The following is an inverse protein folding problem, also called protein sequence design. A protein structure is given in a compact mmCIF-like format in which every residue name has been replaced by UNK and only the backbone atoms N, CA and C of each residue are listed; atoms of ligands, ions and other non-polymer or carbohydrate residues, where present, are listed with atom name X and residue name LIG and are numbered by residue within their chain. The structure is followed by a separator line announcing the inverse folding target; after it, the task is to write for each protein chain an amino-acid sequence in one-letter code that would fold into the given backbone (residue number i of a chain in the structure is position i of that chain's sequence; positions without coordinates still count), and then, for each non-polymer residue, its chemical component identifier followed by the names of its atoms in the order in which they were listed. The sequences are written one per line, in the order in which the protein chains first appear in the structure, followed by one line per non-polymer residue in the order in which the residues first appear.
data_IF_496437730110
#
_entry.id   IF_496437730110
#
_cell.length_a   1.000
_cell.length_b   1.000
_cell.length_c   1.000
_cell.angle_alpha   90.00
_cell.angle_beta   90.00
_cell.angle_gamma   90.00
#
_symmetry.space_group_name_H-M   'P 1'
#
loop_
_entity.id
_entity.type
_entity.pdbx_description
1 polymer ?
#
# COMPACT_ATOMS: atom_id res chain seq x y z
N UNK A 1 -2.04 -11.83 1.83
CA UNK A 1 -2.78 -11.09 0.68
C UNK A 1 -1.78 -10.11 0.66
N UNK A 2 -1.16 -9.93 -1.06
CA UNK A 2 0.12 -9.09 -1.27
C UNK A 2 -0.08 -7.86 -1.17
N UNK A 3 -1.34 -7.09 -1.10
CA UNK A 3 -2.14 -5.75 -1.05
C UNK A 3 -1.11 -5.45 0.70
N UNK A 4 -1.81 -6.46 1.42
CA UNK A 4 -1.32 -5.91 2.74
C UNK A 4 -0.21 -5.81 2.89
N UNK A 5 0.77 -6.74 2.65
CA UNK A 5 1.95 -6.28 2.80
C UNK A 5 2.61 -4.82 1.59
N UNK A 6 1.84 -4.50 1.01
CA UNK A 6 2.41 -3.24 0.14
C UNK A 6 1.89 -2.08 0.92
N UNK A 7 0.75 -2.24 1.54
CA UNK A 7 0.64 -1.46 2.73
C UNK A 7 0.97 -1.06 3.82
N UNK A 8 1.52 -2.27 4.08
CA UNK A 8 2.65 -2.85 5.57
C UNK A 8 3.92 -1.62 5.38
N UNK A 9 4.55 -2.14 4.02
CA UNK A 9 6.16 -1.78 3.95
C UNK A 9 5.97 0.15 3.45
N UNK A 10 4.48 0.51 2.95
CA UNK A 10 4.55 2.26 3.01
C UNK A 10 4.38 2.54 4.28
N UNK A 11 3.75 1.90 5.60
CA UNK A 11 3.68 2.54 7.10
C UNK A 11 5.57 2.63 7.41
N UNK A 12 6.45 1.98 7.24
CA UNK A 12 7.65 2.02 7.74
C UNK A 12 8.66 3.04 7.69
N UNK A 13 8.68 3.66 6.40
CA UNK A 13 9.15 5.24 6.42
C UNK A 13 8.76 6.26 7.10
N UNK A 14 6.81 5.87 6.96
CA UNK A 14 6.24 6.88 7.99
C UNK A 14 6.37 6.99 9.25
N UNK A 15 6.66 5.60 10.10
CA UNK A 15 6.98 4.76 11.14
C UNK A 15 8.27 5.41 11.48
N UNK A 16 9.58 5.66 11.19
CA UNK A 16 10.29 5.86 10.94
C UNK A 16 11.18 7.60 11.08
N UNK A 17 9.92 8.15 10.98
CA UNK A 17 9.94 9.82 10.80
C UNK A 17 9.84 10.26 12.28
N UNK A 18 9.38 9.58 13.57
CA UNK A 18 9.16 9.91 14.92
C UNK A 18 10.58 9.62 15.45
N UNK A 19 11.41 8.84 14.89
CA UNK A 19 13.07 8.49 15.18
C UNK A 19 13.84 9.65 14.90
N UNK A 20 14.96 9.49 15.32
CA UNK A 20 16.40 10.61 15.27
C UNK A 20 17.29 9.89 13.82
N UNK A 21 16.69 9.21 13.32
CA UNK A 21 17.18 8.82 12.01
C UNK A 21 16.68 9.46 11.06
N UNK A 22 15.78 10.28 10.95
CA UNK A 22 15.20 11.02 9.73
C UNK A 22 15.93 12.06 9.28
N UNK A 23 17.04 12.52 10.27
CA UNK A 23 18.12 12.97 10.29
C UNK A 23 19.70 12.84 9.51
N UNK A 24 19.09 11.61 8.98
CA UNK A 24 20.19 11.05 7.79
C UNK A 24 20.14 11.47 6.76
N UNK A 25 21.41 11.21 5.95
CA UNK A 25 21.27 12.00 3.92
C UNK A 25 20.59 10.76 3.70
N UNK A 26 20.70 9.54 4.18
CA UNK A 26 20.78 7.99 3.65
C UNK A 26 18.84 8.22 3.37
N UNK A 27 18.15 8.80 4.05
CA UNK A 27 16.60 9.04 4.44
C UNK A 27 16.36 8.84 3.49
N UNK A 28 15.85 9.83 2.38
CA UNK A 28 15.40 9.96 0.84
C UNK A 28 15.77 8.86 -0.05
N UNK A 29 16.71 8.06 0.30
CA UNK A 29 17.56 6.88 -0.65
C UNK A 29 16.43 5.86 -0.21
N UNK A 30 16.63 5.67 1.33
CA UNK A 30 15.62 5.08 2.08
C UNK A 30 14.02 4.49 1.88
N UNK A 31 13.11 5.82 1.57
CA UNK A 31 12.46 6.39 1.38
C UNK A 31 11.79 5.27 -0.30
N UNK A 32 12.91 6.25 -1.39
CA UNK A 32 13.07 5.66 -2.60
C UNK A 32 13.07 4.07 -2.81
N UNK A 33 13.86 3.67 -2.16
CA UNK A 33 14.06 1.91 -1.82
C UNK A 33 12.78 1.36 -1.63
N UNK A 34 12.01 2.06 -0.01
CA UNK A 34 10.98 1.53 0.29
C UNK A 34 9.67 1.65 -0.93
N UNK A 35 9.53 2.52 -1.78
CA UNK A 35 8.42 2.61 -3.11
C UNK A 35 8.62 1.53 -3.89
N UNK A 36 9.92 1.75 -4.51
CA UNK A 36 9.92 0.38 -5.25
C UNK A 36 9.95 -0.53 -5.17
N UNK A 37 10.06 -1.14 -3.67
CA UNK A 37 10.07 -2.40 -3.36
C UNK A 37 8.08 -2.74 -3.05
N UNK A 38 7.83 -1.64 -2.77
CA UNK A 38 6.11 -1.37 -3.02
C UNK A 38 5.67 -1.92 -3.84
N UNK A 39 6.04 -1.13 -4.77
CA UNK A 39 5.69 -1.15 -6.43
C UNK A 39 6.01 -2.49 -6.86
N UNK A 40 7.15 -3.51 -6.69
CA UNK A 40 7.22 -4.96 -7.27
C UNK A 40 6.04 -5.84 -6.91
N UNK A 41 5.66 -5.44 -4.94
CA UNK A 41 5.12 -6.29 -4.41
C UNK A 41 3.33 -5.87 -4.73
N UNK A 42 3.23 -5.20 -5.05
CA UNK A 42 1.69 -4.68 -5.94
C UNK A 42 1.43 -4.86 -7.20
N UNK A 43 2.80 -5.40 -7.93
CA UNK A 43 2.43 -5.98 -9.34
C UNK A 43 1.67 -7.55 -8.79
N UNK A 44 2.28 -8.36 -8.49
CA UNK A 44 2.05 -9.73 -8.01
C UNK A 44 0.82 -9.84 -8.19
N UNK A 45 -0.17 -8.90 -6.86
CA UNK A 45 -1.87 -8.44 -6.96
C UNK A 45 -2.77 -8.37 -8.48
N UNK A 46 -2.20 -7.55 -8.87
CA UNK A 46 -2.43 -6.94 -10.27
C UNK A 46 -2.94 -8.10 -11.46
N UNK A 47 -1.39 -8.50 -11.35
CA UNK A 47 -0.84 -10.35 -12.17
C UNK A 47 -2.12 -10.92 -11.81
N UNK A 48 -2.55 -11.59 -10.52
CA UNK A 48 -3.27 -12.54 -10.35
C UNK A 48 -4.87 -11.66 -10.99
N UNK A 49 -5.06 -10.61 -10.41
CA UNK A 49 -6.53 -10.21 -10.80
C UNK A 49 -6.67 -10.51 -11.98
N UNK A 50 -5.54 -9.97 -13.68
CA UNK A 50 -6.24 -9.76 -14.71
C UNK A 50 -5.87 -11.46 -14.98
N UNK A 51 -5.22 -12.12 -14.30
CA UNK A 51 -5.25 -14.01 -14.95
C UNK A 51 -6.62 -14.50 -14.22
N UNK A 52 -6.95 -14.50 -12.97
CA UNK A 52 -8.24 -14.90 -12.11
C UNK A 52 -9.97 -14.01 -12.74
N UNK A 53 -9.64 -12.98 -13.25
CA UNK A 53 -10.85 -11.83 -13.31
C UNK A 53 -11.34 -12.04 -12.09
N UNK A 54 -11.05 -12.03 -10.68
CA UNK A 54 -11.79 -11.99 -10.21
C UNK A 54 -11.68 -10.69 -9.23
N UNK A 55 -13.45 -10.08 -9.20
CA UNK A 55 -13.36 -8.92 -9.21
C UNK A 55 -13.27 -7.95 -7.62
N UNK A 56 -13.25 -8.60 -6.82
CA UNK A 56 -13.19 -8.20 -5.06
C UNK A 56 -12.49 -9.06 -4.28
N UNK A 57 -11.33 -8.58 -3.31
CA UNK A 57 -10.89 -8.90 -2.33
C UNK A 57 -11.20 -8.08 -1.47
N UNK A 58 -11.80 -8.49 -0.42
CA UNK A 58 -12.41 -7.17 0.81
C UNK A 58 -11.50 -8.08 2.10
N UNK A 59 -11.00 -6.69 2.69
CA UNK A 59 -10.28 -7.24 3.83
C UNK A 59 -11.08 -6.67 4.83
N UNK A 60 -11.67 -7.04 5.55
CA UNK A 60 -12.91 -6.64 7.11
C UNK A 60 -11.90 -6.63 8.40
N UNK A 61 -11.61 -5.23 8.57
CA UNK A 61 -11.54 -5.43 10.05
C UNK A 61 -12.59 -4.51 10.82
N UNK A 62 -13.06 -5.74 11.96
CA UNK A 62 -14.54 -5.00 12.67
C UNK A 62 -13.63 -3.99 13.46
N UNK A 63 -14.26 -2.66 13.36
CA UNK A 63 -13.17 -1.89 14.33
C UNK A 63 -14.14 -1.67 15.62
N UNK A 64 -15.43 -0.93 15.45
CA UNK A 64 -16.13 -0.32 17.10
C UNK A 64 -17.75 -0.91 16.80
N UNK A 65 -18.30 -1.61 17.46
CA UNK A 65 -19.94 -1.54 17.42
C UNK A 65 -20.45 -0.52 18.48
N UNK A 66 -21.48 0.37 17.78
CA UNK A 66 -22.31 1.83 18.61
C UNK A 66 -23.67 1.33 18.88
N UNK A 67 -24.28 0.47 19.55
CA UNK A 67 -25.35 0.49 19.83
C UNK A 67 -26.28 -0.51 18.62
N UNK A 68 -26.47 -0.41 17.56
CA UNK A 68 -27.17 -0.57 16.12
C UNK A 68 -26.11 -0.23 15.25
N UNK A 69 -24.82 0.33 15.11
CA UNK A 69 -24.60 0.68 14.26
C UNK A 69 -23.09 -0.05 14.19
N UNK A 70 -22.49 -0.73 13.34
CA UNK A 70 -21.40 -1.69 13.29
C UNK A 70 -20.39 -1.27 12.53
N UNK A 71 -19.83 -0.14 12.34
CA UNK A 71 -18.14 0.27 11.94
C UNK A 71 -17.35 -0.88 12.08
N UNK A 72 -16.86 -1.25 10.61
CA UNK A 72 -15.96 -2.24 9.57
C UNK A 72 -14.55 -1.61 8.55
N UNK A 73 -13.66 -1.24 8.86
CA UNK A 73 -12.51 -1.05 7.99
C UNK A 73 -12.74 -1.70 6.86
N UNK A 74 -13.74 -1.76 5.97
CA UNK A 74 -13.98 -2.72 4.30
C UNK A 74 -12.79 -2.20 3.38
N UNK A 75 -11.31 -2.83 3.25
CA UNK A 75 -10.88 -2.46 2.27
C UNK A 75 -11.43 -3.13 0.86
N UNK A 76 -12.39 -2.16 0.46
CA UNK A 76 -12.83 -3.24 -1.33
C UNK A 76 -11.80 -2.69 -2.38
N UNK A 77 -10.94 -3.90 -2.53
CA UNK A 77 -10.30 -3.84 -3.73
C UNK A 77 -10.73 -4.40 -5.31
N UNK A 78 -11.94 -3.21 -5.97
CA UNK A 78 -11.82 -3.41 -7.00
C UNK A 78 -10.73 -3.50 -8.03
N UNK A 79 -11.24 -3.37 -9.79
CA UNK A 79 -10.83 -3.06 -10.52
C UNK A 79 -9.96 -1.75 -10.57
N UNK A 80 -10.49 -1.05 -10.54
CA UNK A 80 -10.32 0.42 -11.00
C UNK A 80 -8.52 0.44 -9.36
N UNK A 81 -9.28 0.08 -8.19
CA UNK A 81 -8.08 -0.02 -7.27
C UNK A 81 -6.46 -0.59 -7.19
N UNK A 82 -7.01 -1.56 -8.08
CA UNK A 82 -6.11 -2.81 -8.60
C UNK A 82 -5.35 -2.58 -9.66
N UNK A 83 -5.51 -1.77 -10.62
CA UNK A 83 -4.77 -0.77 -11.98
C UNK A 83 -4.27 0.50 -11.26
N UNK A 84 -5.09 1.40 -10.45
CA UNK A 84 -4.66 2.44 -9.93
C UNK A 84 -3.32 2.49 -9.03
N UNK A 85 -2.84 1.49 -8.19
CA UNK A 85 -1.81 1.18 -7.23
C UNK A 85 -0.76 0.88 -8.16
N UNK A 86 -0.80 0.37 -8.60
CA UNK A 86 0.67 -0.06 -9.02
C UNK A 86 1.10 1.44 -10.25
N UNK A 87 -0.12 1.72 -11.03
CA UNK A 87 -0.03 3.21 -11.56
C UNK A 87 0.73 4.20 -10.36
N UNK A 88 0.39 4.45 -9.17
CA UNK A 88 0.02 5.66 -8.66
C UNK A 88 1.66 5.56 -7.32
N UNK A 89 1.85 4.14 -7.77
CA UNK A 89 3.54 3.72 -7.04
C UNK A 89 4.62 3.81 -7.89
N UNK A 90 4.64 3.47 -9.18
CA UNK A 90 5.34 4.00 -10.19
C UNK A 90 5.69 5.59 -10.30
N UNK A 91 4.68 6.35 -10.11
CA UNK A 91 4.81 7.43 -10.40
C UNK A 91 5.17 8.42 -9.50
N UNK A 92 5.16 7.66 -7.96
CA UNK A 92 5.75 8.13 -7.31
C UNK A 92 7.42 8.10 -6.67
N UNK A 93 7.60 6.95 -7.22
CA UNK A 93 9.11 6.36 -7.27
C UNK A 93 9.35 7.30 -8.24
N UNK A 94 9.25 7.51 -9.38
CA UNK A 94 9.95 8.65 -10.00
C UNK A 94 9.81 10.19 -10.19
N UNK A 95 8.75 10.09 -9.20
CA UNK A 95 9.13 11.74 -8.40
C UNK A 95 10.09 11.44 -7.47
N UNK A 96 9.94 10.64 -6.52
CA UNK A 96 11.18 10.58 -5.97
C UNK A 96 12.40 10.80 -6.14
N UNK A 97 12.78 10.15 -7.27
CA UNK A 97 14.12 9.63 -8.61
C UNK A 97 14.72 11.19 -9.05
N UNK A 98 13.51 11.99 -9.19
CA UNK A 98 13.85 13.63 -9.81
C UNK A 98 13.69 14.19 -8.55
#
# INVERSE_FOLDING_TARGET
SSILVTLFMLTLPIMMTNTTLYTNKLYPQYVKTTISHAFMMSLIPTMMFLYLGQDTMISNWHWITIQTVKLSLNFKLDYFSMIFMPVALFVTWSIMEF
#
